data_IF_085340327521
#
_entry.id   IF_085340327521
#
_cell.length_a   1.000
_cell.length_b   1.000
_cell.length_c   1.000
_cell.angle_alpha   90.00
_cell.angle_beta   90.00
_cell.angle_gamma   90.00
#
_symmetry.space_group_name_H-M   'P 1'
#
loop_
_entity.id
_entity.type
_entity.pdbx_description
1 polymer ?
#
# COMPACT_ATOMS: atom_id res chain seq x y z
N UNK A 1 -21.89 0.32 11.28
CA UNK A 1 -21.73 -0.24 9.70
C UNK A 1 -21.03 0.99 9.27
N UNK A 2 -20.08 1.31 8.21
CA UNK A 2 -19.64 2.38 7.23
C UNK A 2 -20.47 3.32 7.26
N UNK A 3 -20.00 4.59 7.61
CA UNK A 3 -21.17 6.01 7.59
C UNK A 3 -21.70 6.37 8.95
N UNK A 4 -21.99 5.65 10.12
CA UNK A 4 -22.58 5.30 10.96
C UNK A 4 -21.79 5.37 12.22
N UNK A 5 -22.01 6.77 12.81
CA UNK A 5 -21.05 7.40 13.97
C UNK A 5 -21.37 5.86 15.26
N UNK A 6 -20.60 5.44 15.75
CA UNK A 6 -20.17 4.27 16.85
C UNK A 6 -19.95 5.44 18.49
N UNK A 7 -20.31 4.98 19.54
CA UNK A 7 -20.18 5.28 20.72
C UNK A 7 -19.20 4.47 21.64
N UNK A 8 -18.32 4.50 22.02
CA UNK A 8 -17.43 3.98 22.63
C UNK A 8 -17.80 4.00 24.37
N UNK A 9 -18.13 3.12 25.55
CA UNK A 9 -18.21 3.46 26.66
C UNK A 9 -17.81 2.04 27.31
N UNK A 10 -17.27 2.66 28.38
CA UNK A 10 -16.67 1.75 29.44
C UNK A 10 -17.29 1.54 30.42
N UNK A 11 -17.90 0.32 31.28
CA UNK A 11 -18.15 -0.45 32.63
C UNK A 11 -16.92 -0.94 33.21
N UNK A 12 -17.28 -0.52 34.52
CA UNK A 12 -16.91 -1.76 35.51
C UNK A 12 -17.48 -2.68 36.11
N UNK A 13 -17.37 -3.76 36.42
CA UNK A 13 -18.00 -4.97 36.77
C UNK A 13 -17.28 -5.81 37.74
N UNK A 14 -17.79 -5.82 38.77
CA UNK A 14 -17.59 -6.28 39.60
C UNK A 14 -18.47 -7.23 40.22
N UNK A 15 -18.57 -8.77 40.15
CA UNK A 15 -19.46 -9.90 40.87
C UNK A 15 -20.66 -9.72 39.90
N UNK A 16 -21.54 -9.10 40.21
CA UNK A 16 -23.06 -8.63 39.19
C UNK A 16 -23.91 -7.53 38.76
N UNK A 17 -22.44 -6.46 39.61
CA UNK A 17 -23.06 -5.09 39.59
C UNK A 17 -22.10 -4.78 38.04
N UNK A 18 -22.87 -3.60 37.86
CA UNK A 18 -21.83 -2.67 36.21
C UNK A 18 -21.93 -1.52 37.02
N UNK A 19 -21.08 -0.41 36.78
CA UNK A 19 -21.19 0.73 36.89
C UNK A 19 -21.77 1.38 35.92
N UNK A 20 -22.40 3.00 36.36
CA UNK A 20 -22.50 3.67 34.99
C UNK A 20 -22.28 3.67 34.10
N UNK A 21 -21.78 3.46 32.99
CA UNK A 21 -20.72 3.76 31.75
C UNK A 21 -20.28 4.86 31.50
N UNK A 22 -19.05 5.31 31.70
CA UNK A 22 -17.91 6.41 30.95
C UNK A 22 -17.68 6.47 29.22
N UNK A 23 -18.62 7.45 28.61
CA UNK A 23 -18.22 7.45 27.26
C UNK A 23 -17.20 8.02 27.04
N UNK A 24 -16.35 7.43 25.73
CA UNK A 24 -14.54 7.66 25.62
C UNK A 24 -14.86 8.19 24.62
N UNK A 25 -15.87 8.39 23.47
CA UNK A 25 -15.92 8.88 22.08
C UNK A 25 -16.62 8.68 21.57
N UNK A 26 -16.74 8.79 20.02
CA UNK A 26 -17.28 8.24 18.85
C UNK A 26 -16.35 8.36 17.48
N UNK A 27 -16.28 7.17 16.66
CA UNK A 27 -15.52 7.19 15.46
C UNK A 27 -16.68 6.90 14.47
N UNK A 28 -16.35 7.34 13.57
CA UNK A 28 -17.26 6.84 11.79
C UNK A 28 -16.32 6.28 10.95
N UNK A 29 -16.63 4.71 10.92
CA UNK A 29 -16.57 3.95 10.35
C UNK A 29 -16.11 4.25 8.96
N UNK A 30 -15.13 4.21 8.35
CA UNK A 30 -14.83 4.17 6.67
C UNK A 30 -15.74 3.21 6.14
N UNK A 31 -15.67 3.53 4.83
CA UNK A 31 -16.81 2.33 4.17
C UNK A 31 -15.42 1.60 3.49
N UNK A 32 -15.34 0.42 2.57
CA UNK A 32 -14.57 -0.25 1.79
C UNK A 32 -14.03 -0.02 0.81
N UNK A 33 -12.86 -0.13 -0.03
CA UNK A 33 -12.14 -0.03 -1.08
C UNK A 33 -11.12 -0.92 -1.67
N UNK A 34 -11.23 -1.12 -2.47
CA UNK A 34 -10.45 -2.19 -3.26
C UNK A 34 -9.33 -1.40 -4.65
N UNK A 35 -7.97 -1.74 -4.83
CA UNK A 35 -7.19 -0.99 -5.52
C UNK A 35 -7.05 -1.48 -7.10
N UNK A 36 -7.02 -0.67 -8.24
CA UNK A 36 -7.17 -0.94 -9.48
C UNK A 36 -6.00 -0.58 -10.18
N UNK A 37 -5.02 -1.68 -10.35
CA UNK A 37 -3.76 -1.69 -11.45
C UNK A 37 -3.89 -1.46 -12.48
N UNK A 38 -3.31 -0.37 -12.78
CA UNK A 38 -4.11 0.30 -14.17
C UNK A 38 -2.80 0.08 -15.11
N UNK A 39 -1.32 0.08 -14.93
CA UNK A 39 -0.26 0.42 -15.72
C UNK A 39 0.87 -0.19 -15.16
N UNK A 40 1.54 -1.15 -15.55
CA UNK A 40 1.52 -2.19 -16.67
C UNK A 40 0.63 -2.95 -15.99
N UNK A 41 -0.40 -3.71 -17.59
CA UNK A 41 -1.39 -3.99 -17.06
C UNK A 41 -1.62 -5.78 -17.43
N UNK A 42 -2.44 -6.62 -16.78
CA UNK A 42 -2.24 -7.58 -16.72
C UNK A 42 -2.10 -8.18 -18.46
N UNK A 43 -0.82 -9.25 -18.82
CA UNK A 43 -0.84 -9.49 -20.28
C UNK A 43 0.11 -8.67 -20.73
N UNK A 44 0.34 -7.58 -20.71
CA UNK A 44 0.62 -6.48 -21.39
C UNK A 44 2.55 -7.15 -21.99
N UNK A 45 2.87 -6.81 -23.27
CA UNK A 45 3.94 -7.22 -23.72
C UNK A 45 4.53 -5.70 -24.01
N UNK A 46 6.11 -5.33 -24.57
CA UNK A 46 7.00 -4.73 -25.03
C UNK A 46 6.37 -3.68 -23.82
N UNK A 47 6.95 -3.38 -22.71
CA UNK A 47 6.22 -2.89 -21.82
C UNK A 47 7.64 -2.27 -21.85
N UNK A 48 8.16 -0.67 -21.60
CA UNK A 48 9.53 0.05 -20.72
C UNK A 48 10.10 -0.63 -20.02
N UNK A 49 11.45 -0.55 -20.08
CA UNK A 49 12.36 -1.29 -19.10
C UNK A 49 12.82 -0.37 -17.93
N UNK A 50 12.08 0.40 -18.16
CA UNK A 50 11.79 1.85 -16.54
C UNK A 50 10.00 2.17 -17.19
N UNK A 51 9.26 1.00 -16.20
CA UNK A 51 8.15 1.03 -15.91
C UNK A 51 7.50 2.46 -15.51
N UNK A 52 6.10 2.77 -15.84
CA UNK A 52 5.24 3.45 -14.79
C UNK A 52 4.53 2.73 -14.27
N UNK A 53 4.24 2.37 -12.95
CA UNK A 53 3.48 1.63 -12.07
C UNK A 53 2.68 2.65 -11.98
N UNK A 54 1.02 2.17 -11.88
CA UNK A 54 -0.04 3.38 -11.63
C UNK A 54 -1.09 2.35 -11.28
N UNK A 55 -2.03 2.91 -10.27
CA UNK A 55 -2.64 2.28 -9.71
C UNK A 55 -3.63 3.99 -8.73
N UNK A 56 -4.83 3.39 -8.43
CA UNK A 56 -6.04 3.90 -7.60
C UNK A 56 -6.80 3.28 -6.89
N UNK A 57 -8.03 4.28 -5.95
CA UNK A 57 -9.02 3.18 -5.02
C UNK A 57 -10.40 3.34 -6.78
N UNK A 58 -10.61 2.48 -6.32
CA UNK A 58 -11.73 1.97 -6.61
C UNK A 58 -12.95 3.18 -6.30
N UNK A 59 -12.50 3.11 -5.32
CA UNK A 59 -14.27 4.37 -5.08
C UNK A 59 -13.12 5.50 -3.64
N UNK A 60 -13.67 6.55 -3.95
CA UNK A 60 -13.14 7.75 -3.23
C UNK A 60 -14.37 7.34 -1.71
N UNK A 61 -13.64 7.49 -0.64
CA UNK A 61 -13.97 7.07 1.15
C UNK A 61 -13.87 8.93 1.50
N UNK A 62 -15.18 8.62 1.85
CA UNK A 62 -15.23 9.99 2.96
C UNK A 62 -16.17 10.04 3.98
N UNK A 63 -15.38 10.79 5.29
CA UNK A 63 -15.21 10.93 6.54
C UNK A 63 -15.90 12.54 7.28
N UNK A 64 -16.92 12.66 8.09
CA UNK A 64 -17.34 13.69 8.17
C UNK A 64 -15.76 13.89 9.49
N UNK A 65 -15.35 13.65 9.54
CA UNK A 65 -14.24 13.54 11.12
C UNK A 65 -12.65 14.24 10.27
N UNK A 66 -12.80 14.43 9.02
CA UNK A 66 -11.54 15.25 8.20
C UNK A 66 -11.82 14.19 6.95
N UNK A 67 -10.57 14.56 6.30
CA UNK A 67 -9.49 14.28 5.02
C UNK A 67 -9.33 12.87 5.27
N UNK A 68 -9.58 11.79 4.25
CA UNK A 68 -8.77 10.82 4.06
C UNK A 68 -7.92 10.24 3.28
N UNK A 69 -6.77 9.87 4.24
CA UNK A 69 -5.43 9.87 3.51
C UNK A 69 -5.57 8.43 3.04
N UNK A 70 -4.86 7.95 1.68
CA UNK A 70 -4.85 6.18 1.31
C UNK A 70 -2.91 6.31 1.48
N UNK A 71 -2.72 5.25 1.99
CA UNK A 71 -1.71 4.59 1.75
C UNK A 71 -1.35 3.36 1.02
N UNK A 72 -0.06 3.19 0.29
CA UNK A 72 0.15 2.06 -0.40
C UNK A 72 1.66 1.67 -0.37
N UNK A 73 2.01 0.25 -0.59
CA UNK A 73 3.17 -0.86 -0.66
C UNK A 73 3.01 -1.30 -2.12
N UNK A 74 4.15 -0.26 -2.86
CA UNK A 74 4.31 -1.69 -3.89
C UNK A 74 4.89 -2.19 -4.26
N UNK A 75 5.17 -3.29 -4.73
CA UNK A 75 5.78 -4.37 -5.07
C UNK A 75 5.94 -5.11 -6.21
N UNK A 76 7.25 -5.16 -7.07
CA UNK A 76 7.58 -6.27 -8.01
C UNK A 76 8.15 -7.57 -7.92
N UNK A 77 7.77 -8.70 -8.33
CA UNK A 77 7.78 -10.10 -8.38
C UNK A 77 8.48 -10.09 -9.41
N UNK A 78 9.67 -10.54 -9.25
CA UNK A 78 11.26 -11.78 -10.60
C UNK A 78 10.70 -12.97 -10.48
N UNK A 79 9.75 -13.84 -10.19
CA UNK A 79 9.68 -14.59 -10.18
C UNK A 79 9.39 -15.91 -10.83
N UNK A 80 8.94 -15.31 -12.02
CA UNK A 80 8.90 -16.52 -12.95
C UNK A 80 10.22 -16.74 -13.57
N UNK A 81 11.29 -16.28 -13.76
CA UNK A 81 12.47 -16.77 -14.10
C UNK A 81 13.75 -16.38 -13.03
N UNK A 82 13.43 -16.23 -11.82
CA UNK A 82 14.63 -15.59 -10.53
C UNK A 82 13.24 -16.07 -9.26
N UNK A 83 13.59 -15.90 -8.37
CA UNK A 83 13.42 -15.37 -6.80
C UNK A 83 13.67 -13.96 -6.13
N UNK A 84 13.96 -13.46 -7.04
CA UNK A 84 13.87 -11.63 -6.30
C UNK A 84 12.75 -10.62 -6.54
N UNK A 85 13.11 -9.86 -5.24
CA UNK A 85 11.61 -8.97 -4.99
C UNK A 85 12.20 -7.77 -4.95
N UNK A 86 11.64 -6.61 -6.25
CA UNK A 86 11.98 -5.46 -6.12
C UNK A 86 11.20 -4.36 -5.62
N UNK A 87 11.81 -3.68 -5.06
CA UNK A 87 10.72 -2.56 -3.86
C UNK A 87 11.23 -0.96 -3.82
N UNK A 88 10.47 -0.06 -3.82
CA UNK A 88 10.87 1.46 -3.80
C UNK A 88 11.24 1.28 -2.19
N UNK A 89 12.24 2.09 -1.92
CA UNK A 89 12.79 2.41 -0.35
C UNK A 89 13.81 3.53 -0.51
N UNK A 90 13.95 3.69 0.94
CA UNK A 90 14.94 4.74 1.48
C UNK A 90 15.85 4.05 2.98
N UNK A 91 17.09 4.29 2.80
CA UNK A 91 18.00 3.98 3.84
C UNK A 91 18.27 4.95 5.11
N UNK A 92 18.11 4.81 5.90
CA UNK A 92 18.12 5.24 7.46
C UNK A 92 19.05 5.41 8.20
N UNK A 93 19.29 5.68 9.60
CA UNK A 93 19.61 5.29 10.57
C UNK A 93 19.53 3.97 11.28
N UNK A 94 18.03 3.20 11.14
CA UNK A 94 17.17 2.55 11.72
C UNK A 94 17.62 1.33 10.50
N UNK A 95 17.53 1.34 9.35
CA UNK A 95 18.03 0.81 8.23
C UNK A 95 17.43 1.10 6.79
N UNK A 96 17.21 -0.40 5.90
CA UNK A 96 16.28 -0.04 5.05
C UNK A 96 15.00 0.13 5.41
N UNK A 97 13.92 1.20 5.01
CA UNK A 97 12.68 1.85 4.75
C UNK A 97 11.97 1.71 3.54
N UNK A 98 10.86 0.81 3.21
CA UNK A 98 10.51 0.61 2.33
C UNK A 98 9.43 2.00 1.97
N UNK A 99 9.22 2.52 0.89
CA UNK A 99 8.40 3.89 0.57
C UNK A 99 6.88 3.36 0.72
N UNK A 100 6.61 4.21 1.33
CA UNK A 100 5.22 4.63 1.10
C UNK A 100 4.38 5.53 0.29
N UNK A 101 4.25 5.30 -0.57
CA UNK A 101 3.10 5.97 -1.37
C UNK A 101 1.85 6.80 -0.63
N UNK A 102 1.26 7.73 -0.70
CA UNK A 102 0.23 8.44 0.05
C UNK A 102 -0.49 9.28 -0.77
N UNK A 103 -1.68 10.35 -0.66
CA UNK A 103 -2.69 10.63 -1.48
C UNK A 103 -3.59 11.27 -0.53
N UNK A 104 -4.05 12.17 -0.18
CA UNK A 104 -5.11 12.91 0.38
C UNK A 104 -6.46 12.78 -0.78
N UNK A 105 -7.41 12.03 -0.46
CA UNK A 105 -8.42 11.96 -1.07
C UNK A 105 -8.06 10.55 -2.75
N UNK A 106 -8.86 10.23 -3.29
CA UNK A 106 -8.97 8.92 -4.25
C UNK A 106 -8.19 9.32 -5.60
N UNK A 107 -6.91 9.62 -5.87
CA UNK A 107 -6.31 10.14 -6.79
C UNK A 107 -5.26 8.95 -7.56
N UNK A 108 -4.92 9.32 -8.68
CA UNK A 108 -4.06 8.14 -9.42
C UNK A 108 -2.73 8.22 -8.47
N UNK A 109 -1.96 7.33 -8.03
CA UNK A 109 -1.01 6.98 -7.64
C UNK A 109 -0.23 6.75 -8.95
N UNK A 110 1.63 7.18 -8.84
CA UNK A 110 2.38 6.73 -10.07
C UNK A 110 3.99 6.36 -9.23
N UNK A 111 4.37 5.36 -10.08
CA UNK A 111 5.56 5.17 -9.69
C UNK A 111 6.39 4.98 -10.48
N UNK A 112 7.83 5.67 -10.94
CA UNK A 112 8.57 5.52 -11.96
C UNK A 112 9.70 4.43 -11.67
N UNK A 113 9.68 3.39 -12.29
CA UNK A 113 11.35 2.36 -12.06
C UNK A 113 12.41 3.40 -12.69
N UNK A 114 13.12 3.50 -11.73
CA UNK A 114 14.57 4.46 -12.29
C UNK A 114 16.14 3.49 -11.94
N UNK A 115 15.36 2.29 -12.06
CA UNK A 115 16.68 1.57 -12.07
C UNK A 115 17.56 1.89 -10.59
N UNK A 116 19.38 2.03 -11.01
CA UNK A 116 19.79 2.22 -9.66
C UNK A 116 20.12 3.52 -9.63
N UNK A 117 19.20 4.70 -10.07
CA UNK A 117 19.50 6.11 -9.75
C UNK A 117 18.04 6.28 -8.80
N UNK A 118 17.99 7.27 -8.03
CA UNK A 118 17.15 7.88 -7.01
C UNK A 118 16.18 8.79 -8.01
N UNK A 119 14.95 8.28 -7.61
CA UNK A 119 13.66 8.72 -8.38
C UNK A 119 13.68 10.69 -7.92
N UNK A 120 13.79 11.48 -8.79
CA UNK A 120 14.30 12.85 -8.95
C UNK A 120 13.39 13.07 -7.98
N UNK A 121 11.82 12.95 -7.87
CA UNK A 121 11.00 13.82 -7.39
C UNK A 121 10.13 13.64 -5.97
N UNK A 122 10.11 12.41 -5.41
CA UNK A 122 9.82 11.53 -4.23
C UNK A 122 10.77 11.25 -3.69
N UNK A 123 12.36 10.68 -4.04
CA UNK A 123 13.49 10.65 -3.58
C UNK A 123 13.72 9.02 -2.95
N UNK A 124 12.39 8.42 -3.63
CA UNK A 124 12.62 7.07 -3.17
C UNK A 124 13.81 6.18 -4.29
N UNK A 125 14.87 5.17 -3.65
CA UNK A 125 15.76 4.10 -4.62
C UNK A 125 15.17 2.82 -4.75
N UNK A 126 15.18 2.17 -5.68
CA UNK A 126 15.17 0.81 -6.16
C UNK A 126 15.50 -0.32 -5.14
N UNK A 127 15.22 -1.05 -4.60
CA UNK A 127 16.22 -2.42 -4.03
C UNK A 127 15.77 -3.34 -4.56
N UNK A 128 16.67 -4.82 -4.62
CA UNK A 128 16.18 -6.03 -4.98
C UNK A 128 17.02 -6.81 -3.51
N UNK A 129 15.62 -8.00 -3.33
CA UNK A 129 16.12 -9.19 -2.48
C UNK A 129 16.53 -10.02 -3.67
N UNK A 130 17.70 -10.14 -3.12
CA UNK A 130 18.99 -11.53 -3.64
C UNK A 130 19.29 -12.88 -2.76
N UNK A 131 19.04 -13.02 -1.69
CA UNK A 131 19.74 -13.51 -0.78
C UNK A 131 19.46 -12.55 0.18
N UNK A 132 19.17 -11.11 0.11
CA UNK A 132 19.58 -10.02 0.98
C UNK A 132 19.08 -8.87 0.56
N UNK A 133 18.74 -7.72 1.03
CA UNK A 133 18.45 -6.21 0.27
C UNK A 133 19.54 -5.67 -0.04
N UNK A 134 19.94 -5.02 -1.43
CA UNK A 134 20.61 -4.51 -1.98
C UNK A 134 19.90 -3.31 -2.82
N UNK A 135 20.73 -2.71 -2.94
CA UNK A 135 20.44 -1.23 -3.98
C UNK A 135 20.05 -2.08 -5.59
N UNK A 136 19.13 -1.55 -6.11
CA UNK A 136 18.85 -2.43 -7.34
C UNK A 136 20.07 -2.02 -8.35
N UNK A 137 20.83 -3.24 -9.09
CA UNK A 137 22.33 -2.80 -9.45
C UNK A 137 22.52 -1.83 -10.99
N UNK A 138 20.67 -2.33 -11.24
CA UNK A 138 20.62 -1.92 -13.24
C UNK A 138 20.13 -0.98 -13.13
N UNK A 139 20.46 0.24 -14.77
CA UNK A 139 19.32 1.07 -14.99
C UNK A 139 18.28 1.12 -15.50
N UNK A 140 17.56 -0.27 -15.51
CA UNK A 140 16.71 -0.51 -16.04
C UNK A 140 16.10 -2.52 -15.91
N UNK A 141 14.85 -2.81 -15.78
CA UNK A 141 14.63 -4.33 -16.06
C UNK A 141 15.06 -4.94 -16.89
N UNK A 142 15.12 -6.18 -17.15
CA UNK A 142 16.11 -7.12 -17.94
C UNK A 142 15.00 -7.04 -19.42
N UNK A 143 15.50 -6.73 -20.30
CA UNK A 143 15.08 -7.31 -21.70
C UNK A 143 14.03 -8.35 -21.93
N UNK A 144 12.93 -8.30 -22.57
CA UNK A 144 12.31 -9.77 -23.00
C UNK A 144 11.85 -10.65 -21.66
N UNK A 145 12.08 -9.61 -20.31
CA UNK A 145 11.76 -10.55 -19.31
C UNK A 145 10.28 -10.12 -18.73
N UNK A 146 9.62 -11.47 -18.29
CA UNK A 146 8.42 -10.72 -17.37
C UNK A 146 8.05 -11.30 -16.16
N UNK A 147 7.79 -10.07 -15.72
CA UNK A 147 8.00 -9.43 -14.27
C UNK A 147 6.12 -9.69 -13.50
N UNK A 148 5.76 -9.90 -12.45
CA UNK A 148 4.36 -9.42 -11.79
C UNK A 148 4.80 -8.08 -10.76
N UNK A 149 4.04 -7.31 -10.35
CA UNK A 149 3.84 -6.47 -9.78
C UNK A 149 2.40 -6.27 -9.08
N UNK A 150 2.29 -5.68 -7.85
CA UNK A 150 1.11 -5.46 -6.83
C UNK A 150 1.30 -4.49 -5.64
N UNK A 151 0.26 -4.19 -5.15
CA UNK A 151 0.64 -3.33 -4.07
C UNK A 151 0.08 -3.84 -3.24
N UNK A 152 1.15 -4.09 -1.91
CA UNK A 152 1.59 -5.35 -0.99
C UNK A 152 0.55 -5.19 0.07
N UNK A 153 0.42 -3.70 0.34
CA UNK A 153 -0.43 -2.92 1.50
C UNK A 153 -0.98 -2.17 0.63
N UNK A 154 -2.34 -1.99 1.10
CA UNK A 154 -3.02 -0.51 0.68
C UNK A 154 -4.49 -0.22 1.62
N UNK A 155 -4.17 1.10 2.44
CA UNK A 155 -4.81 1.06 3.54
C UNK A 155 -5.32 3.00 3.37
N UNK A 156 -6.92 3.16 4.02
CA UNK A 156 -7.12 4.38 3.82
C UNK A 156 -7.30 4.64 5.52
N UNK A 157 -7.26 5.93 5.81
CA UNK A 157 -7.31 6.29 7.39
C UNK A 157 -7.47 7.75 8.06
N UNK A 158 -8.19 8.10 8.58
CA UNK A 158 -9.09 9.36 9.05
C UNK A 158 -8.77 9.50 10.25
N UNK A 159 -8.23 11.20 10.68
CA UNK A 159 -7.99 11.27 12.26
C UNK A 159 -8.52 12.32 12.48
N UNK A 160 -9.07 12.18 13.62
CA UNK A 160 -9.80 13.42 14.11
C UNK A 160 -8.75 13.65 16.00
N UNK A 161 -9.56 14.55 16.92
CA UNK A 161 -8.64 14.69 17.81
C UNK A 161 -9.06 13.73 19.19
N UNK A 162 -9.59 12.61 18.76
CA UNK A 162 -10.18 11.48 19.59
C UNK A 162 -10.42 10.35 18.79
N UNK A 163 -11.18 9.82 17.39
CA UNK A 163 -10.75 8.98 16.85
C UNK A 163 -9.99 8.69 15.94
N UNK A 164 -9.80 7.78 15.05
CA UNK A 164 -8.90 7.00 14.35
C UNK A 164 -9.62 5.95 13.72
N UNK A 165 -10.42 6.14 12.16
CA UNK A 165 -11.19 5.02 11.25
C UNK A 165 -9.62 4.63 10.44
N UNK A 166 -10.14 3.25 10.26
CA UNK A 166 -9.34 2.55 8.98
C UNK A 166 -9.83 1.81 7.95
N UNK A 167 -9.58 1.97 6.79
CA UNK A 167 -10.12 0.95 5.92
C UNK A 167 -9.04 -0.07 5.13
N UNK A 168 -8.92 -1.07 5.35
CA UNK A 168 -7.67 -1.83 5.06
C UNK A 168 -8.20 -2.78 3.60
N UNK A 169 -7.92 -2.68 2.83
CA UNK A 169 -8.19 -2.99 1.57
C UNK A 169 -6.93 -4.59 1.07
N UNK A 170 -6.02 -3.84 1.44
CA UNK A 170 -4.97 -5.24 1.18
C UNK A 170 -3.71 -5.27 2.40
N UNK A 171 -3.85 -6.20 3.25
CA UNK A 171 -2.69 -6.26 3.93
C UNK A 171 -1.75 -7.86 3.54
N UNK A 172 -1.11 -7.80 2.51
CA UNK A 172 0.01 -9.17 2.02
C UNK A 172 0.99 -9.31 3.08
N UNK A 173 0.74 -9.48 4.56
CA UNK A 173 1.80 -10.00 5.56
C UNK A 173 2.22 -8.75 5.94
N UNK A 174 1.97 -7.36 6.39
CA UNK A 174 2.60 -6.52 7.10
C UNK A 174 2.07 -6.30 8.48
N UNK A 175 0.65 -7.07 8.60
CA UNK A 175 0.65 -7.26 9.91
C UNK A 175 -0.48 -5.56 10.42
N UNK A 176 -0.43 -4.90 9.59
CA UNK A 176 -1.54 -3.75 9.88
C UNK A 176 -3.16 -4.40 10.21
N UNK A 177 -3.54 -5.03 9.27
CA UNK A 177 -4.95 -5.94 9.57
C UNK A 177 -4.72 -7.12 10.15
N UNK A 178 -5.02 -7.51 11.73
CA UNK A 178 -4.71 -8.71 12.53
C UNK A 178 -5.47 -9.78 11.70
N UNK A 179 -6.70 -9.89 11.13
CA UNK A 179 -7.20 -10.74 10.44
C UNK A 179 -6.62 -10.84 9.18
N UNK A 180 -5.51 -10.35 8.54
CA UNK A 180 -5.41 -10.22 7.15
C UNK A 180 -6.03 -10.54 6.02
N UNK A 181 -5.76 -9.27 5.32
CA UNK A 181 -6.33 -9.35 3.96
C UNK A 181 -5.41 -9.45 2.61
N UNK A 182 -5.36 -10.92 2.20
CA UNK A 182 -4.43 -10.70 0.76
C UNK A 182 -4.66 -10.26 -0.41
N UNK A 183 -3.81 -10.03 -0.85
CA UNK A 183 -3.73 -9.20 -2.31
C UNK A 183 -3.86 -10.08 -3.68
N UNK A 184 -5.53 -9.81 -3.76
CA UNK A 184 -6.21 -10.52 -4.69
C UNK A 184 -5.61 -10.62 -6.49
N UNK A 185 -5.01 -9.66 -6.19
CA UNK A 185 -4.31 -9.38 -7.85
C UNK A 185 -2.52 -8.90 -8.00
N UNK A 186 -2.01 -10.00 -8.48
CA UNK A 186 -0.29 -9.94 -9.19
C UNK A 186 -0.67 -9.63 -10.96
N UNK A 187 -0.02 -8.24 -11.29
CA UNK A 187 -0.43 -7.83 -12.74
C UNK A 187 0.89 -8.76 -13.70
N UNK A 188 0.73 -9.66 -14.33
CA UNK A 188 2.02 -9.99 -14.97
C UNK A 188 2.33 -9.14 -16.09
N UNK A 189 3.53 -8.27 -16.65
CA UNK A 189 4.10 -7.86 -17.61
C UNK A 189 5.70 -8.34 -18.38
N UNK A 190 5.67 -8.35 -19.89
CA UNK A 190 6.56 -8.45 -20.53
C UNK A 190 7.50 -6.79 -20.70
N UNK A 191 8.68 -7.05 -20.47
CA UNK A 191 9.75 -6.14 -21.25
C UNK A 191 10.04 -6.21 -22.67
N UNK A 192 9.79 -4.75 -22.92
CA UNK A 192 10.79 -4.91 -24.33
C UNK A 192 12.20 -5.17 -24.40
N UNK A 193 12.59 -4.50 -25.78
CA UNK A 193 14.26 -4.84 -25.92
C UNK A 193 14.72 -3.62 -25.61
N UNK A 194 13.90 -2.37 -25.82
CA UNK A 194 14.83 -0.88 -25.30
C UNK A 194 14.17 -0.08 -23.60
#
# INVERSE_FOLDING_TARGET
>A
EPGKKVYYAVSAVYGTKESTPATLGSVVPLDTFNVDLMEPYEGQTNVSRNPVFKWKPTVELTSEEGTVTYEYLLWIYDLVQSENHIIPGYVDAEGLNIFTFSSEGAETMMATFTGSETEPTLGYDWFVYSGGWYYYPEEKLEPNKTYSWAVDLAYAYVQDDDSLAYSIAIDQGWGVDYFGVDADNFVEFTTGDE
#
